data_IF_728576843841
#
_entry.id   IF_728576843841
#
_cell.length_a   1.000
_cell.length_b   1.000
_cell.length_c   1.000
_cell.angle_alpha   90.00
_cell.angle_beta   90.00
_cell.angle_gamma   90.00
#
_symmetry.space_group_name_H-M   'P 1'
#
loop_
_entity.id
_entity.type
_entity.pdbx_description
1 polymer ?
#
# COMPACT_ATOMS: atom_id res chain seq x y z
N UNK A 1 -72.04 1.78 -18.98
CA UNK A 1 -73.56 2.69 -18.99
C UNK A 1 -72.78 3.82 -18.80
N UNK A 2 -73.09 4.85 -20.14
CA UNK A 2 -72.91 6.30 -19.96
C UNK A 2 -72.41 7.04 -19.76
N UNK A 3 -71.27 7.72 -20.53
CA UNK A 3 -71.71 8.80 -21.53
C UNK A 3 -71.01 9.90 -20.82
N UNK A 4 -70.02 11.06 -21.18
CA UNK A 4 -70.15 12.35 -21.69
C UNK A 4 -70.29 13.27 -20.78
N UNK A 5 -69.11 14.67 -21.25
CA UNK A 5 -69.35 15.32 -21.99
C UNK A 5 -68.08 16.49 -22.08
N UNK A 6 -67.40 16.34 -23.43
CA UNK A 6 -67.09 17.88 -23.91
C UNK A 6 -67.27 19.03 -23.78
N UNK A 7 -66.61 19.79 -23.40
CA UNK A 7 -66.33 21.35 -23.56
C UNK A 7 -65.39 21.77 -23.84
N UNK A 8 -65.29 22.60 -25.54
CA UNK A 8 -64.44 23.05 -25.58
C UNK A 8 -64.31 24.54 -25.61
N UNK A 9 -63.16 25.86 -25.36
CA UNK A 9 -62.94 26.70 -25.49
C UNK A 9 -62.18 27.45 -26.24
N UNK A 10 -63.02 27.87 -27.10
CA UNK A 10 -62.44 28.91 -28.49
C UNK A 10 -61.84 30.01 -27.37
N UNK A 11 -60.32 30.54 -27.45
CA UNK A 11 -59.87 32.13 -26.78
C UNK A 11 -59.32 32.54 -28.11
N UNK A 12 -59.48 33.85 -28.30
CA UNK A 12 -58.83 34.20 -29.90
C UNK A 12 -57.74 34.35 -29.98
N UNK A 13 -56.82 34.89 -31.01
CA UNK A 13 -55.96 35.54 -31.28
C UNK A 13 -55.52 36.93 -30.64
N UNK A 14 -54.36 37.22 -30.42
CA UNK A 14 -53.86 38.11 -30.20
C UNK A 14 -52.63 38.07 -30.63
N UNK A 15 -52.55 39.38 -32.29
CA UNK A 15 -51.20 39.71 -32.72
C UNK A 15 -50.22 40.26 -31.33
N UNK A 16 -49.07 39.96 -30.73
CA UNK A 16 -48.17 40.44 -29.58
C UNK A 16 -47.16 40.13 -30.34
N UNK A 17 -46.61 41.64 -31.06
CA UNK A 17 -45.02 42.13 -31.73
C UNK A 17 -43.97 41.29 -31.10
N UNK A 18 -43.47 40.66 -31.47
CA UNK A 18 -42.17 39.33 -31.78
C UNK A 18 -40.86 40.53 -31.01
N UNK A 19 -40.75 40.74 -30.42
CA UNK A 19 -39.06 41.95 -29.73
C UNK A 19 -38.54 40.51 -29.79
N UNK A 20 -37.19 40.79 -30.12
CA UNK A 20 -36.08 39.56 -30.41
C UNK A 20 -35.41 40.18 -29.78
N UNK A 21 -35.01 39.75 -28.64
CA UNK A 21 -34.06 39.39 -27.50
C UNK A 21 -33.33 38.32 -28.12
N UNK A 22 -32.12 39.17 -28.70
CA UNK A 22 -30.61 38.22 -28.71
C UNK A 22 -30.29 37.74 -27.79
N UNK A 23 -30.41 36.41 -26.89
CA UNK A 23 -29.57 36.09 -26.21
C UNK A 23 -28.16 36.07 -26.49
N UNK A 24 -27.37 36.53 -25.75
CA UNK A 24 -25.62 36.63 -25.88
C UNK A 24 -25.50 35.39 -25.16
N UNK A 25 -25.31 34.42 -25.79
CA UNK A 25 -24.62 33.54 -24.49
C UNK A 25 -23.42 33.99 -23.87
N UNK A 26 -23.51 34.38 -22.83
CA UNK A 26 -22.95 34.16 -21.39
C UNK A 26 -22.23 32.58 -21.86
N UNK A 27 -21.23 32.35 -22.24
CA UNK A 27 -20.19 31.51 -21.83
C UNK A 27 -19.71 32.03 -20.60
N UNK A 28 -20.23 31.25 -19.52
CA UNK A 28 -19.74 30.91 -18.24
C UNK A 28 -18.06 30.36 -18.62
N UNK A 29 -17.32 30.76 -18.51
CA UNK A 29 -15.77 30.69 -18.05
C UNK A 29 -15.76 29.55 -17.44
N UNK A 30 -16.07 28.16 -17.54
CA UNK A 30 -15.89 27.10 -16.16
C UNK A 30 -14.01 27.68 -16.07
N UNK A 31 -14.35 27.90 -14.45
CA UNK A 31 -12.56 28.01 -13.84
C UNK A 31 -12.42 26.69 -13.71
N UNK A 32 -10.79 26.69 -14.61
CA UNK A 32 -10.13 25.39 -14.58
C UNK A 32 -10.38 24.85 -13.48
N UNK A 33 -10.47 23.22 -13.50
CA UNK A 33 -10.85 22.78 -12.51
C UNK A 33 -9.32 22.49 -11.89
N UNK A 34 -9.21 22.78 -10.21
CA UNK A 34 -7.62 22.57 -9.73
C UNK A 34 -7.24 21.48 -10.13
N UNK A 35 -5.79 21.39 -10.52
CA UNK A 35 -5.08 20.03 -10.79
C UNK A 35 -5.30 19.47 -9.72
N UNK A 36 -5.01 18.00 -10.08
CA UNK A 36 -5.25 17.18 -8.55
C UNK A 36 -4.06 17.01 -8.67
N UNK A 37 -3.54 16.61 -7.40
CA UNK A 37 -2.00 16.62 -6.66
C UNK A 37 -1.51 15.22 -7.17
N UNK A 38 -0.20 14.99 -7.57
CA UNK A 38 0.57 13.87 -7.36
C UNK A 38 0.19 12.97 -5.89
N UNK A 39 0.23 12.17 -5.61
CA UNK A 39 0.20 11.05 -4.15
C UNK A 39 1.14 10.09 -4.08
N UNK A 40 2.16 10.28 -3.52
CA UNK A 40 3.47 9.38 -3.13
C UNK A 40 2.97 9.04 -1.68
N UNK A 41 2.49 7.65 -1.70
CA UNK A 41 2.56 6.63 -0.27
C UNK A 41 4.00 6.04 0.08
N UNK A 42 4.40 6.62 0.60
CA UNK A 42 6.14 6.38 0.84
C UNK A 42 5.78 5.21 2.76
N UNK A 43 6.08 3.76 2.29
CA UNK A 43 5.90 3.11 3.15
C UNK A 43 7.53 2.01 3.54
N UNK A 44 7.68 2.07 4.81
CA UNK A 44 9.01 1.75 5.51
C UNK A 44 8.62 0.32 6.30
N UNK A 45 9.18 -0.70 6.29
CA UNK A 45 8.88 -1.59 6.71
C UNK A 45 8.70 -2.06 7.87
N UNK A 46 8.66 -2.51 9.12
CA UNK A 46 9.30 -2.71 10.42
C UNK A 46 9.88 -1.52 10.83
N UNK A 47 9.48 -0.44 10.69
CA UNK A 47 9.82 0.76 11.29
C UNK A 47 8.74 1.31 12.89
N UNK A 48 9.74 1.41 13.02
CA UNK A 48 9.22 1.51 14.64
C UNK A 48 8.96 3.49 14.69
N UNK A 49 8.42 3.80 15.64
CA UNK A 49 7.91 5.17 15.96
C UNK A 49 9.45 6.16 16.30
N UNK A 50 9.99 5.30 16.89
CA UNK A 50 11.23 5.98 17.32
C UNK A 50 13.09 5.62 16.47
N UNK A 51 12.72 4.77 15.17
CA UNK A 51 13.65 4.27 14.25
C UNK A 51 13.88 5.35 13.39
N UNK A 52 14.04 6.67 14.21
CA UNK A 52 13.98 8.17 13.21
C UNK A 52 14.78 9.26 14.25
N UNK A 53 15.30 9.61 13.55
CA UNK A 53 15.72 11.30 14.02
C UNK A 53 14.50 12.49 14.43
N UNK A 54 13.45 12.32 13.91
CA UNK A 54 12.15 12.98 14.19
C UNK A 54 11.66 12.44 15.67
N UNK A 55 11.12 13.18 16.50
CA UNK A 55 10.76 12.71 17.86
C UNK A 55 9.32 13.12 17.42
N UNK A 56 8.64 12.48 18.39
CA UNK A 56 7.39 11.95 17.97
C UNK A 56 6.78 12.42 19.28
N UNK A 57 7.21 11.97 20.71
CA UNK A 57 6.99 12.77 21.95
C UNK A 57 7.11 14.22 22.06
N UNK A 58 6.39 14.55 22.73
CA UNK A 58 5.90 16.06 22.92
C UNK A 58 6.39 15.93 24.87
N UNK A 59 7.09 17.32 25.07
CA UNK A 59 7.13 17.97 26.71
C UNK A 59 5.53 18.65 26.92
N UNK A 60 5.39 18.69 28.43
CA UNK A 60 4.11 19.42 28.92
C UNK A 60 3.42 20.61 27.76
N UNK A 61 4.90 21.76 27.74
CA UNK A 61 4.81 22.89 27.13
C UNK A 61 4.63 22.71 25.63
N UNK A 62 4.64 21.25 25.06
CA UNK A 62 4.17 20.69 23.75
C UNK A 62 5.70 20.96 23.20
N UNK A 63 6.94 20.99 23.57
CA UNK A 63 8.69 20.55 22.84
C UNK A 63 8.68 19.72 22.77
N UNK A 64 9.42 19.14 21.37
CA UNK A 64 9.76 18.01 20.95
C UNK A 64 10.61 17.31 22.21
N UNK A 65 10.42 15.89 22.41
CA UNK A 65 11.06 15.49 23.57
C UNK A 65 11.66 13.94 22.51
N UNK A 66 13.17 13.84 22.83
CA UNK A 66 13.98 12.90 21.91
C UNK A 66 14.31 12.25 22.55
N UNK A 67 13.88 10.63 22.20
CA UNK A 67 14.10 9.69 22.95
C UNK A 67 15.59 9.49 22.59
N UNK A 68 16.27 8.03 23.47
CA UNK A 68 17.70 7.81 23.37
C UNK A 68 17.79 7.03 21.78
N UNK A 69 16.70 6.34 21.04
CA UNK A 69 16.54 5.80 19.70
C UNK A 69 16.68 7.31 18.68
N UNK A 70 15.70 7.76 19.12
CA UNK A 70 15.66 9.25 18.16
C UNK A 70 16.89 10.19 18.20
N UNK A 71 18.17 9.87 18.88
CA UNK A 71 19.09 10.38 19.05
C UNK A 71 20.32 9.58 18.51
N UNK A 72 19.87 8.47 18.50
CA UNK A 72 20.97 7.35 17.41
C UNK A 72 21.00 7.54 16.34
N UNK A 73 19.64 7.61 15.41
CA UNK A 73 19.28 7.69 14.32
C UNK A 73 19.51 8.54 13.31
N UNK A 74 19.50 9.03 12.20
CA UNK A 74 20.26 9.94 11.54
C UNK A 74 19.38 9.69 9.87
N UNK A 75 18.12 10.27 9.97
CA UNK A 75 16.90 10.40 9.32
C UNK A 75 16.14 12.02 8.51
N UNK A 76 17.22 12.77 8.09
CA UNK A 76 17.77 14.13 7.77
C UNK A 76 16.29 15.15 7.14
N UNK A 77 16.06 13.56 6.00
CA UNK A 77 14.75 13.91 5.17
C UNK A 77 13.46 13.89 5.68
N UNK A 78 13.34 12.79 6.96
CA UNK A 78 11.98 12.82 7.52
C UNK A 78 11.95 13.67 8.41
N UNK A 79 12.90 14.69 8.88
CA UNK A 79 12.92 15.50 9.62
C UNK A 79 12.23 16.80 9.33
N UNK A 80 12.76 17.02 7.78
CA UNK A 80 12.43 18.58 6.34
C UNK A 80 11.33 18.34 6.05
N UNK A 81 10.83 17.19 6.30
CA UNK A 81 9.39 16.28 5.64
C UNK A 81 8.51 16.69 6.63
N UNK A 82 8.41 16.44 8.38
CA UNK A 82 8.05 16.84 9.20
C UNK A 82 8.01 18.44 9.32
N UNK A 83 9.16 19.00 9.21
CA UNK A 83 8.98 20.38 9.19
C UNK A 83 8.31 20.89 8.38
N UNK A 84 7.92 20.69 7.22
CA UNK A 84 7.03 20.75 6.01
C UNK A 84 5.55 20.96 5.73
N UNK A 85 4.86 19.87 6.53
CA UNK A 85 3.56 18.86 6.69
C UNK A 85 3.44 18.93 8.54
N UNK A 86 2.74 17.90 8.20
CA UNK A 86 2.08 17.23 9.44
C UNK A 86 2.55 16.27 9.80
N UNK A 87 2.99 16.29 11.41
CA UNK A 87 3.47 15.03 11.96
C UNK A 87 2.16 14.34 12.70
N UNK A 88 1.32 12.80 12.66
CA UNK A 88 0.87 12.51 13.18
C UNK A 88 0.97 11.38 14.26
N UNK A 89 0.72 11.97 15.53
CA UNK A 89 1.63 11.47 17.01
C UNK A 89 0.40 9.81 17.18
N UNK A 90 -0.60 10.34 16.57
CA UNK A 90 -1.62 9.05 16.97
C UNK A 90 -1.56 7.96 15.99
N UNK A 91 -0.89 7.82 14.99
CA UNK A 91 -1.34 7.12 13.81
C UNK A 91 -1.06 5.36 14.16
N UNK A 92 -1.57 4.44 14.10
CA UNK A 92 -1.66 2.95 14.41
C UNK A 92 -2.06 2.39 13.21
N UNK A 93 -1.21 1.43 13.09
CA UNK A 93 -1.00 0.27 11.80
C UNK A 93 -1.32 -1.56 12.40
N UNK A 94 -1.62 -2.15 11.62
CA UNK A 94 -1.61 -3.75 12.64
C UNK A 94 0.04 -3.92 12.91
N UNK A 95 -0.29 -4.84 13.75
CA UNK A 95 0.81 -5.62 14.66
C UNK A 95 1.88 -6.46 13.50
N UNK A 96 1.30 -6.19 12.24
CA UNK A 96 1.87 -7.39 11.25
C UNK A 96 1.51 -6.97 10.19
N UNK A 97 2.92 -6.94 8.94
CA UNK A 97 2.65 -6.37 7.74
C UNK A 97 1.76 -6.81 6.77
N UNK A 98 1.46 -8.03 6.37
CA UNK A 98 -0.04 -8.38 5.72
C UNK A 98 -1.59 -7.78 6.25
N UNK A 99 -1.54 -7.77 7.57
CA UNK A 99 -2.85 -7.18 8.00
C UNK A 99 -3.14 -5.57 7.12
N UNK A 100 -1.55 -5.19 7.80
CA UNK A 100 -1.55 -3.59 7.75
C UNK A 100 -1.88 -2.75 6.33
N UNK A 101 -1.00 -3.98 5.14
CA UNK A 101 -0.89 -3.53 3.68
C UNK A 101 -2.24 -4.02 3.14
N UNK A 102 -3.27 -4.92 3.30
CA UNK A 102 -4.29 -5.27 2.95
C UNK A 102 -5.55 -4.28 3.68
N UNK A 103 -5.49 -3.56 5.05
CA UNK A 103 -5.80 -2.36 5.81
C UNK A 103 -6.05 -1.37 4.59
N UNK A 104 -5.06 -0.89 4.78
CA UNK A 104 -4.07 0.39 3.70
C UNK A 104 -4.92 0.08 2.09
N UNK A 105 -4.81 -1.05 1.84
CA UNK A 105 -5.24 -0.95 -0.14
C UNK A 105 -6.74 -1.60 -0.01
N UNK A 106 -7.46 -2.06 1.28
CA UNK A 106 -8.50 -2.14 1.12
C UNK A 106 -9.62 -1.10 1.87
N UNK A 107 -9.01 -0.04 2.73
CA UNK A 107 -10.06 0.59 3.38
C UNK A 107 -10.13 0.05 4.71
N UNK A 108 -9.97 -1.17 4.97
CA UNK A 108 -11.05 -2.22 5.89
C UNK A 108 -9.91 -2.55 6.94
N UNK A 109 -10.39 -2.76 8.49
CA UNK A 109 -9.98 -3.42 9.34
C UNK A 109 -9.49 -4.65 9.26
N UNK A 110 -8.77 -5.32 10.20
CA UNK A 110 -8.12 -6.12 10.00
C UNK A 110 -9.50 -7.63 10.71
N UNK A 111 -10.97 -7.25 11.51
CA UNK A 111 -11.34 -7.83 11.49
C UNK A 111 -12.59 -8.15 10.95
N UNK A 112 -12.31 -6.92 9.66
CA UNK A 112 -13.41 -6.85 8.40
C UNK A 112 -12.49 -7.70 7.22
N UNK A 113 -11.76 -8.14 6.80
CA UNK A 113 -10.69 -8.45 5.81
C UNK A 113 -10.52 -9.70 6.47
N UNK A 114 -10.18 -9.85 7.66
CA UNK A 114 -9.65 -11.50 7.91
C UNK A 114 -8.56 -11.77 7.69
N UNK A 115 -7.76 -10.96 6.93
CA UNK A 115 -6.39 -11.28 7.12
C UNK A 115 -5.77 -10.79 8.67
N UNK A 116 -5.20 -11.95 9.22
CA UNK A 116 -4.58 -11.22 10.87
C UNK A 116 -3.05 -11.67 11.09
N UNK A 117 -2.60 -12.22 9.85
CA UNK A 117 -1.59 -12.84 10.06
C UNK A 117 -0.58 -12.12 8.45
N UNK A 118 0.86 -12.93 8.63
CA UNK A 118 1.22 -12.77 7.58
C UNK A 118 1.16 -13.67 6.44
N UNK A 119 0.78 -13.25 5.29
CA UNK A 119 0.65 -14.43 4.00
C UNK A 119 1.63 -14.75 3.40
N UNK A 120 2.13 -16.22 2.37
CA UNK A 120 3.35 -16.69 1.42
C UNK A 120 2.43 -17.57 1.05
N UNK A 121 2.29 -18.48 1.49
CA UNK A 121 1.63 -19.93 0.53
C UNK A 121 0.45 -20.27 0.74
N UNK A 122 -0.24 -20.65 -0.69
CA UNK A 122 -1.33 -20.36 -1.23
C UNK A 122 -2.03 -21.98 0.00
N UNK A 123 -3.19 -21.22 1.20
CA UNK A 123 -4.19 -22.36 1.49
C UNK A 123 -3.28 -22.99 2.92
N UNK A 124 -2.39 -21.76 2.94
CA UNK A 124 -1.20 -22.63 4.60
C UNK A 124 -0.83 -21.52 5.34
N UNK A 125 -1.59 -22.27 6.31
CA UNK A 125 -1.56 -20.74 7.79
C UNK A 125 0.45 -20.32 8.21
N UNK A 126 1.11 -19.39 8.34
CA UNK A 126 2.07 -19.09 8.77
C UNK A 126 2.30 -18.71 10.08
N UNK A 127 0.96 -19.30 10.86
CA UNK A 127 1.54 -19.34 12.53
C UNK A 127 2.28 -20.71 12.62
N UNK A 128 2.75 -20.56 13.65
CA UNK A 128 3.98 -21.74 14.08
C UNK A 128 2.77 -22.73 14.83
N UNK A 129 1.85 -23.48 14.11
CA UNK A 129 0.70 -24.25 14.87
C UNK A 129 0.68 -24.61 16.09
N UNK A 130 0.13 -24.00 17.04
CA UNK A 130 -0.41 -24.18 18.24
C UNK A 130 -0.91 -25.57 18.17
N UNK A 131 -0.61 -26.78 18.31
CA UNK A 131 -1.32 -27.84 18.02
C UNK A 131 -3.66 -27.60 18.88
N UNK A 132 -3.60 -26.89 19.59
CA UNK A 132 -5.06 -26.91 20.44
C UNK A 132 -5.63 -25.61 19.25
N UNK A 133 -4.92 -24.64 18.65
CA UNK A 133 -5.53 -23.70 18.01
C UNK A 133 -5.89 -24.01 16.63
N UNK A 134 -7.02 -23.89 16.27
CA UNK A 134 -7.41 -24.25 14.95
C UNK A 134 -7.95 -22.27 14.00
N UNK A 135 -7.49 -22.47 13.34
CA UNK A 135 -8.08 -21.64 12.02
C UNK A 135 -9.24 -21.15 12.12
N UNK A 136 -9.95 -20.65 12.56
CA UNK A 136 -12.30 -20.74 12.40
C UNK A 136 -11.70 -20.89 10.24
N UNK A 137 -12.95 -21.49 10.18
CA UNK A 137 -12.83 -21.65 8.60
C UNK A 137 -13.54 -20.34 7.62
N UNK A 138 -13.58 -19.33 8.54
CA UNK A 138 -13.46 -18.06 7.51
C UNK A 138 -12.25 -17.25 7.20
N UNK A 139 -11.09 -17.82 8.34
CA UNK A 139 -10.02 -17.08 8.03
C UNK A 139 -9.10 -17.42 6.64
N UNK A 140 -9.12 -16.13 6.50
CA UNK A 140 -7.52 -15.70 5.09
C UNK A 140 -6.87 -16.13 5.41
N UNK A 141 -5.94 -16.96 5.12
CA UNK A 141 -4.53 -17.57 4.86
C UNK A 141 -4.15 -17.28 3.38
N UNK A 142 -5.13 -16.78 2.47
CA UNK A 142 -4.33 -16.05 1.08
C UNK A 142 -4.67 -14.85 0.77
N UNK A 143 -4.62 -14.11 2.09
CA UNK A 143 -5.07 -12.24 1.93
C UNK A 143 -6.22 -12.32 1.62
N UNK A 144 -5.91 -10.81 1.10
CA UNK A 144 -7.33 -10.28 0.01
C UNK A 144 -6.68 -10.57 -1.41
N UNK A 145 -7.98 -10.50 -1.84
CA UNK A 145 -8.14 -10.89 -3.45
C UNK A 145 -8.99 -9.50 -3.94
N UNK A 146 -8.22 -9.17 -5.45
CA UNK A 146 -8.96 -8.22 -6.46
C UNK A 146 -10.66 -8.68 -6.61
N UNK A 147 -11.11 -7.40 -6.48
CA UNK A 147 -12.65 -7.68 -6.36
C UNK A 147 -12.89 -8.28 -8.27
N UNK A 148 -14.00 -9.12 -8.84
CA UNK A 148 -14.21 -9.55 -9.20
C UNK A 148 -13.56 -11.26 -9.55
N UNK A 149 -12.53 -11.62 -8.84
CA UNK A 149 -11.67 -12.81 -8.56
C UNK A 149 -12.80 -13.86 -8.50
N UNK A 150 -12.23 -15.03 -8.67
CA UNK A 150 -13.09 -16.53 -8.42
C UNK A 150 -12.30 -17.55 -7.56
N UNK A 151 -13.02 -17.95 -7.04
CA UNK A 151 -11.90 -19.36 -6.01
C UNK A 151 -10.88 -20.11 -7.09
N UNK A 152 -12.22 -20.16 -8.16
CA UNK A 152 -10.95 -21.07 -9.07
C UNK A 152 -11.13 -20.29 -10.62
N UNK A 153 -10.50 -20.25 -11.10
CA UNK A 153 -10.83 -19.55 -12.80
C UNK A 153 -9.13 -19.26 -13.23
N UNK A 154 -9.37 -18.43 -14.19
CA UNK A 154 -8.76 -17.28 -15.11
C UNK A 154 -8.82 -15.71 -15.15
N UNK A 155 -7.95 -15.32 -14.91
CA UNK A 155 -7.89 -13.63 -15.04
C UNK A 155 -6.89 -12.97 -16.34
N UNK A 156 -7.39 -12.46 -17.07
CA UNK A 156 -6.26 -11.79 -17.90
C UNK A 156 -6.15 -10.29 -17.47
N UNK A 157 -5.11 -10.13 -17.46
CA UNK A 157 -4.34 -8.80 -17.48
C UNK A 157 -4.66 -7.45 -18.55
N UNK A 158 -5.16 -6.19 -17.94
CA UNK A 158 -5.25 -5.53 -19.29
C UNK A 158 -4.10 -5.23 -20.25
N UNK A 159 -3.13 -5.38 -19.63
CA UNK A 159 -1.96 -4.90 -20.15
C UNK A 159 -1.04 -6.05 -21.08
N UNK A 160 -0.91 -7.03 -20.56
CA UNK A 160 -0.76 -8.74 -21.03
C UNK A 160 -1.66 -9.33 -21.52
N UNK A 161 -1.65 -10.17 -22.49
CA UNK A 161 -2.48 -11.24 -22.77
C UNK A 161 -2.41 -12.16 -21.71
N UNK A 162 -1.75 -12.09 -20.83
CA UNK A 162 -1.29 -13.32 -19.62
C UNK A 162 -2.54 -13.88 -19.22
N UNK A 163 -2.77 -14.69 -19.11
CA UNK A 163 -3.84 -15.37 -18.21
C UNK A 163 -3.24 -16.42 -16.87
N UNK A 164 -3.64 -15.51 -16.11
CA UNK A 164 -2.98 -16.45 -14.28
C UNK A 164 -4.38 -17.27 -14.27
N UNK A 165 -3.95 -18.39 -14.39
CA UNK A 165 -4.64 -19.90 -13.15
C UNK A 165 -4.43 -19.90 -11.74
N UNK A 166 -5.53 -19.75 -11.19
CA UNK A 166 -5.49 -20.12 -9.97
C UNK A 166 -6.80 -20.87 -9.47
N UNK A 167 -6.48 -21.39 -8.39
CA UNK A 167 -7.19 -22.37 -7.45
C UNK A 167 -7.14 -21.86 -6.09
N UNK A 168 -8.30 -22.00 -5.41
CA UNK A 168 -8.25 -21.54 -3.66
C UNK A 168 -9.51 -22.35 -3.32
N UNK A 169 -8.93 -23.13 -2.11
CA UNK A 169 -9.65 -24.09 -1.45
C UNK A 169 -10.76 -23.63 -0.39
N UNK A 170 -10.02 -21.97 0.34
CA UNK A 170 -10.93 -21.53 1.50
C UNK A 170 -11.27 -19.99 0.48
N UNK A 171 -12.47 -19.82 1.37
CA UNK A 171 -12.91 -18.62 1.49
C UNK A 171 -11.91 -17.08 1.24
N UNK A 172 -12.14 -16.22 0.50
CA UNK A 172 -10.89 -14.88 0.44
C UNK A 172 -11.84 -13.75 0.47
N UNK A 173 -11.30 -12.57 1.41
CA UNK A 173 -11.87 -11.56 0.91
C UNK A 173 -12.09 -11.08 -0.26
N UNK A 174 -12.57 -10.22 -0.80
CA UNK A 174 -12.68 -9.58 -2.37
C UNK A 174 -12.84 -8.32 -1.97
N UNK A 175 -11.75 -7.47 -2.51
CA UNK A 175 -11.59 -6.21 -2.63
C UNK A 175 -11.75 -5.07 -3.26
N UNK A 176 -12.10 -4.11 -3.71
CA UNK A 176 -11.79 -3.20 -4.25
C UNK A 176 -10.96 -2.11 -4.08
N UNK A 177 -9.55 -2.42 -4.56
CA UNK A 177 -8.07 -1.69 -4.18
C UNK A 177 -8.47 0.15 -4.64
N UNK A 178 -7.81 0.62 -3.66
CA UNK A 178 -7.34 2.14 -3.12
C UNK A 178 -6.59 2.40 -5.03
N UNK A 179 -5.87 1.28 -5.42
CA UNK A 179 -5.39 2.55 -7.00
C UNK A 179 -6.62 1.72 -8.00
N UNK A 180 -7.58 0.47 -7.91
CA UNK A 180 -8.36 1.23 -8.89
C UNK A 180 -9.45 2.18 -8.64
N UNK A 181 -9.75 2.84 -7.29
CA UNK A 181 -10.40 3.95 -7.28
C UNK A 181 -9.87 5.10 -8.06
N UNK A 182 -8.46 5.36 -7.65
CA UNK A 182 -7.87 6.43 -8.17
C UNK A 182 -7.35 6.58 -9.64
N UNK A 183 -7.10 5.15 -10.42
CA UNK A 183 -7.08 4.95 -11.52
C UNK A 183 -8.52 5.15 -12.59
N UNK A 184 -9.41 4.99 -11.38
CA UNK A 184 -10.94 5.42 -12.53
C UNK A 184 -11.02 7.14 -12.03
N UNK A 185 -10.17 8.01 -11.83
CA UNK A 185 -10.02 9.04 -11.23
C UNK A 185 -8.87 9.88 -12.51
N UNK A 186 -8.80 9.31 -12.77
CA UNK A 186 -7.44 9.55 -14.12
C UNK A 186 -5.98 9.40 -13.62
N UNK A 187 -5.75 8.89 -12.55
CA UNK A 187 -4.90 8.58 -12.28
C UNK A 187 -3.66 7.39 -12.59
N UNK A 188 -2.29 7.74 -13.28
CA UNK A 188 -1.63 6.78 -13.51
C UNK A 188 -0.78 6.01 -12.03
N UNK A 189 -0.94 4.84 -11.73
CA UNK A 189 -0.81 4.22 -10.64
C UNK A 189 0.31 3.11 -10.83
N UNK A 190 1.31 3.51 -9.85
CA UNK A 190 2.68 2.81 -10.04
C UNK A 190 2.72 2.28 -8.33
N UNK A 191 3.21 1.05 -8.79
CA UNK A 191 3.75 -0.07 -7.38
C UNK A 191 4.91 -0.42 -7.39
N UNK A 192 5.61 -0.04 -6.14
CA UNK A 192 7.47 0.05 -5.95
C UNK A 192 7.32 -1.03 -4.82
N UNK A 193 8.05 -2.39 -5.00
CA UNK A 193 8.73 -2.82 -3.64
C UNK A 193 7.35 -3.76 -3.37
N UNK A 194 7.78 -3.66 -2.00
CA UNK A 194 6.90 -4.97 -1.33
C UNK A 194 5.44 -4.63 -1.29
N UNK A 195 4.87 -5.51 -2.14
CA UNK A 195 3.34 -5.77 -1.74
C UNK A 195 2.80 -6.85 -0.54
N UNK A 196 2.96 -7.75 -0.44
CA UNK A 196 2.39 -8.53 0.23
C UNK A 196 0.78 -8.68 0.87
N UNK A 197 0.16 -8.32 -0.19
CA UNK A 197 -1.52 -8.93 -0.29
C UNK A 197 -2.21 -9.39 -0.04
N UNK A 198 -1.29 -10.85 -1.10
CA UNK A 198 -1.78 -12.31 -1.19
C UNK A 198 -0.89 -13.12 -0.90
N UNK A 199 -0.90 -14.54 -1.09
CA UNK A 199 -0.37 -15.44 -1.04
C UNK A 199 0.21 -15.93 -2.35
N UNK A 200 1.14 -16.53 -2.60
CA UNK A 200 1.62 -17.38 -4.14
C UNK A 200 0.55 -17.97 -4.33
N UNK A 201 0.96 -17.69 -5.76
CA UNK A 201 -0.23 -18.34 -6.73
C UNK A 201 -1.39 -17.51 -6.34
N UNK A 202 -2.19 -16.71 -5.94
CA UNK A 202 -3.30 -15.95 -5.81
C UNK A 202 -3.39 -15.21 -6.74
N UNK A 203 -4.61 -14.77 -7.00
CA UNK A 203 -4.94 -13.13 -7.86
C UNK A 203 -4.06 -12.25 -6.54
N UNK A 204 -4.26 -12.32 -5.50
CA UNK A 204 -3.81 -10.74 -4.24
C UNK A 204 -2.23 -11.21 -4.52
N UNK A 205 -1.27 -12.12 -4.91
CA UNK A 205 -0.20 -12.00 -4.84
C UNK A 205 0.85 -10.70 -6.02
N UNK A 206 -0.61 -10.01 -7.33
CA UNK A 206 -0.21 -9.84 -8.04
C UNK A 206 -0.40 -7.89 -8.00
N UNK A 207 0.19 -7.06 -7.95
CA UNK A 207 -0.56 -5.90 -7.55
C UNK A 207 -1.47 -5.20 -8.77
N UNK A 208 -1.01 -5.48 -9.71
CA UNK A 208 -1.64 -5.15 -11.56
C UNK A 208 -3.31 -5.75 -11.31
N UNK A 209 -3.87 -6.58 -10.51
CA UNK A 209 -5.06 -6.95 -10.58
C UNK A 209 -5.66 -5.84 -9.42
N UNK A 210 -5.26 -5.78 -8.37
CA UNK A 210 -5.56 -4.40 -7.84
C UNK A 210 -5.78 -2.89 -8.54
N UNK A 211 -5.44 -2.60 -9.58
CA UNK A 211 -5.42 -1.50 -10.31
C UNK A 211 -4.66 -0.71 -10.46
N UNK A 212 -3.34 -0.92 -10.23
CA UNK A 212 -2.00 -0.88 -10.60
C UNK A 212 -1.20 -1.28 -12.25
N UNK A 213 -1.05 0.46 -12.91
CA UNK A 213 -0.65 0.36 -14.04
C UNK A 213 0.60 0.06 -14.11
N UNK A 214 1.15 0.10 -13.19
CA UNK A 214 2.50 -0.32 -12.98
C UNK A 214 3.17 -1.44 -11.82
N UNK A 215 3.94 -2.38 -12.27
CA UNK A 215 4.21 -3.65 -11.00
C UNK A 215 5.67 -3.24 -11.10
N UNK A 216 6.62 -2.58 -10.13
CA UNK A 216 8.07 -2.85 -9.97
C UNK A 216 8.36 -3.72 -8.27
N UNK A 217 8.83 -5.01 -8.85
CA UNK A 217 9.02 -6.14 -7.97
C UNK A 217 8.26 -6.39 -6.88
N UNK A 218 6.62 -6.20 -6.98
CA UNK A 218 5.74 -6.43 -5.85
C UNK A 218 5.14 -7.54 -6.10
N UNK A 219 5.10 -8.20 -4.94
CA UNK A 219 5.08 -9.74 -4.86
C UNK A 219 4.48 -10.24 -3.50
N UNK A 220 4.13 -11.84 -3.85
CA UNK A 220 3.85 -12.27 -2.09
C UNK A 220 4.61 -11.85 -1.23
N UNK A 221 6.02 -11.91 -1.47
CA UNK A 221 7.14 -11.81 -0.41
C UNK A 221 7.17 -10.70 0.60
N UNK A 222 7.02 -11.49 2.07
CA UNK A 222 6.84 -10.07 3.05
C UNK A 222 8.87 -9.85 3.22
N UNK A 223 9.71 -10.18 3.12
CA UNK A 223 11.06 -9.53 3.11
C UNK A 223 11.99 -10.36 2.12
N UNK A 224 13.17 -9.79 1.79
CA UNK A 224 14.16 -10.21 1.13
C UNK A 224 14.91 -11.27 1.88
N UNK A 225 15.66 -12.37 1.06
CA UNK A 225 16.63 -13.50 2.00
C UNK A 225 17.48 -12.77 1.77
N UNK A 226 18.15 -11.50 1.09
CA UNK A 226 19.36 -10.85 1.14
C UNK A 226 19.07 -9.17 0.18
N UNK A 227 19.78 -8.29 0.99
CA UNK A 227 19.51 -6.81 0.23
C UNK A 227 20.32 -6.48 -0.67
N UNK A 228 21.26 -7.44 -0.93
CA UNK A 228 22.56 -7.49 -1.68
C UNK A 228 21.99 -8.01 -3.85
N UNK A 229 22.51 -7.05 -4.38
CA UNK A 229 22.42 -7.12 -5.70
C UNK A 229 23.46 -8.72 -6.23
N UNK A 230 24.50 -8.57 -5.34
CA UNK A 230 25.91 -9.86 -5.98
C UNK A 230 24.93 -11.02 -5.33
N UNK A 231 23.98 -11.32 -4.24
CA UNK A 231 23.08 -11.97 -3.90
C UNK A 231 21.42 -11.80 -4.52
N UNK A 232 21.64 -11.49 -5.38
CA UNK A 232 20.15 -11.51 -6.18
C UNK A 232 19.01 -11.38 -5.36
N UNK A 233 19.01 -10.53 -4.64
CA UNK A 233 18.48 -10.07 -3.14
C UNK A 233 17.19 -11.25 -3.03
N UNK A 234 17.96 -12.57 -2.76
CA UNK A 234 18.05 -13.51 -2.29
C UNK A 234 17.32 -14.77 -3.25
N UNK A 235 16.98 -15.76 -2.29
CA UNK A 235 16.66 -17.01 -3.56
C UNK A 235 15.26 -17.53 -3.21
N UNK A 236 14.55 -18.80 -3.69
CA UNK A 236 13.27 -19.35 -3.47
C UNK A 236 11.96 -18.77 -3.29
N UNK A 237 11.52 -19.12 -2.49
CA UNK A 237 10.14 -18.50 -1.85
C UNK A 237 10.47 -16.79 -1.43
N UNK A 238 11.77 -15.91 -1.02
CA UNK A 238 12.40 -14.68 -0.40
C UNK A 238 12.76 -14.32 -1.69
N UNK A 239 12.79 -14.32 -2.57
CA UNK A 239 13.76 -13.61 -3.65
C UNK A 239 13.27 -12.36 -4.52
N UNK A 240 13.35 -11.28 -4.45
CA UNK A 240 13.06 -10.44 -4.85
C UNK A 240 13.46 -9.87 -6.40
N UNK A 241 12.23 -10.58 -7.66
CA UNK A 241 12.33 -10.75 -8.70
C UNK A 241 12.14 -9.26 -9.06
N UNK A 242 12.92 -9.08 -11.05
CA UNK A 242 11.59 -8.26 -11.67
C UNK A 242 12.96 -6.91 -11.43
N UNK A 243 14.05 -7.26 -10.90
CA UNK A 243 15.21 -5.65 -11.11
C UNK A 243 16.53 -6.69 -11.79
N UNK A 244 16.50 -7.25 -12.54
CA UNK A 244 17.71 -7.89 -12.94
C UNK A 244 17.97 -7.14 -14.40
N UNK A 245 17.29 -6.70 -15.03
CA UNK A 245 17.42 -6.26 -16.38
C UNK A 245 18.49 -4.47 -15.99
N UNK A 246 18.66 -4.25 -15.22
CA UNK A 246 19.52 -2.87 -14.91
C UNK A 246 20.78 -3.19 -14.03
N UNK A 247 21.69 -4.63 -14.51
CA UNK A 247 22.66 -4.36 -14.29
C UNK A 247 23.01 -4.57 -12.20
N UNK A 248 22.20 -4.57 -11.48
CA UNK A 248 22.27 -4.51 -10.30
C UNK A 248 22.36 -4.92 -9.22
N UNK A 249 22.54 -6.92 -10.14
CA UNK A 249 22.65 -7.77 -9.71
C UNK A 249 24.81 -7.69 -9.69
N UNK A 250 25.04 -7.57 -10.51
CA UNK A 250 26.68 -7.18 -11.20
C UNK A 250 26.97 -5.59 -10.43
N UNK A 251 26.69 -5.10 -10.04
CA UNK A 251 27.07 -3.88 -9.51
C UNK A 251 26.95 -3.98 -8.10
N UNK A 252 26.39 -5.00 -7.43
CA UNK A 252 26.18 -5.19 -5.89
C UNK A 252 25.20 -3.95 -5.61
N UNK A 253 24.35 -3.54 -6.11
CA UNK A 253 23.26 -2.49 -5.61
C UNK A 253 22.56 -3.17 -4.51
N UNK A 254 22.21 -1.69 -3.37
CA UNK A 254 21.38 -2.44 -2.53
C UNK A 254 20.07 -2.12 -2.82
N UNK A 255 19.44 -2.98 -2.15
CA UNK A 255 17.89 -3.52 -2.76
C UNK A 255 16.91 -1.96 -2.73
N UNK A 256 17.30 -1.40 -1.82
CA UNK A 256 16.06 0.00 -1.41
C UNK A 256 16.94 1.09 -2.56
N UNK A 257 17.99 0.87 -3.06
CA UNK A 257 18.51 1.78 -4.00
C UNK A 257 18.06 1.57 -5.19
N UNK A 258 17.93 -0.05 -5.35
CA UNK A 258 17.72 -0.46 -6.90
C UNK A 258 16.32 -0.45 -7.07
N UNK A 259 15.40 -0.10 -6.30
CA UNK A 259 13.56 0.35 -6.58
C UNK A 259 13.21 1.47 -6.16
N UNK A 260 14.38 2.33 -5.55
CA UNK A 260 14.44 4.07 -5.87
C UNK A 260 14.51 4.37 -7.06
N UNK A 261 15.92 3.99 -7.93
CA UNK A 261 16.28 3.70 -8.96
C UNK A 261 15.12 4.18 -10.01
N UNK A 262 14.57 2.74 -9.98
CA UNK A 262 13.47 2.15 -10.94
C UNK A 262 12.28 2.76 -10.66
N UNK A 263 11.55 3.37 -9.21
CA UNK A 263 10.75 3.83 -9.52
C UNK A 263 10.93 5.92 -10.21
N UNK A 264 12.07 6.07 -9.77
CA UNK A 264 12.39 7.45 -10.76
C UNK A 264 12.51 7.15 -12.32
N UNK A 265 13.13 6.21 -12.85
CA UNK A 265 13.19 5.67 -14.23
C UNK A 265 11.82 5.65 -14.45
N UNK A 266 10.18 4.88 -13.81
CA UNK A 266 9.24 5.00 -13.66
C UNK A 266 8.53 6.16 -14.05
N UNK A 267 8.97 6.98 -13.52
CA UNK A 267 7.95 8.88 -13.35
C UNK A 267 9.09 9.27 -14.30
N UNK A 268 10.20 9.18 -14.71
CA UNK A 268 10.19 10.46 -16.04
C UNK A 268 9.85 9.26 -17.20
N UNK A 269 9.78 8.42 -17.58
CA UNK A 269 9.19 7.66 -18.55
C UNK A 269 7.74 7.93 -18.67
N UNK A 270 7.13 8.12 -17.57
CA UNK A 270 5.73 8.73 -17.47
C UNK A 270 5.48 9.66 -18.30
N UNK A 271 6.53 11.02 -17.63
CA UNK A 271 6.72 12.27 -17.81
C UNK A 271 7.02 12.55 -19.17
N UNK A 272 8.02 11.68 -19.84
CA UNK A 272 8.11 11.64 -21.47
C UNK A 272 6.86 10.88 -22.48
N UNK A 273 5.96 10.30 -21.48
CA UNK A 273 4.88 9.62 -22.61
C UNK A 273 3.94 10.62 -22.98
N UNK A 274 3.64 11.20 -23.89
CA UNK A 274 2.58 12.19 -24.13
C UNK A 274 0.95 11.80 -23.98
N UNK A 275 0.84 10.19 -23.74
CA UNK A 275 -0.61 10.28 -23.18
C UNK A 275 -0.99 10.08 -21.52
N UNK A 276 -0.07 10.30 -20.66
CA UNK A 276 0.16 10.19 -19.61
C UNK A 276 0.90 11.43 -19.00
N UNK A 277 1.73 12.02 -19.66
CA UNK A 277 2.48 13.36 -18.94
C UNK A 277 1.85 14.66 -18.19
N UNK A 278 0.26 14.36 -18.42
CA UNK A 278 -0.74 15.84 -18.13
C UNK A 278 -1.64 14.67 -16.65
N UNK A 279 -1.64 13.68 -16.73
CA UNK A 279 -2.11 12.87 -15.29
C UNK A 279 -1.42 13.03 -13.91
N UNK A 280 -1.77 13.10 -12.56
CA UNK A 280 -1.74 12.37 -11.86
C UNK A 280 -1.42 11.34 -11.52
N UNK A 281 -0.52 11.22 -11.04
CA UNK A 281 0.29 9.93 -10.35
C UNK A 281 -0.13 9.69 -8.89
N UNK A 282 -0.65 7.99 -9.12
CA UNK A 282 -0.11 8.19 -7.77
C UNK A 282 0.89 6.56 -7.49
N UNK A 283 1.86 6.82 -6.52
CA UNK A 283 3.16 6.40 -6.57
C UNK A 283 2.96 5.12 -5.44
N UNK A 284 2.73 3.87 -4.91
CA UNK A 284 2.90 3.21 -3.78
C UNK A 284 4.15 2.75 -3.68
N UNK A 285 5.11 3.27 -3.05
CA UNK A 285 6.86 3.43 -2.66
C UNK A 285 6.43 2.74 -1.41
N UNK A 286 6.93 1.18 -1.43
CA UNK A 286 6.97 0.65 -0.06
C UNK A 286 8.23 -0.09 -0.74
N UNK A 287 9.15 -0.24 0.63
CA UNK A 287 10.32 -0.63 0.84
C UNK A 287 10.20 -1.49 1.38
N UNK A 288 11.30 -2.80 1.36
CA UNK A 288 11.47 -4.21 1.92
C UNK A 288 12.05 -3.48 3.49
N UNK A 289 13.06 -2.50 2.99
CA UNK A 289 13.54 -1.62 4.54
C UNK A 289 12.80 -1.49 5.28
N UNK A 290 12.86 -1.70 6.96
CA UNK A 290 13.67 -2.16 7.35
C UNK A 290 13.68 -3.74 7.87
N UNK A 291 12.91 -4.10 7.40
CA UNK A 291 12.92 -5.55 7.76
C UNK A 291 13.97 -6.49 7.44
N UNK A 292 14.43 -7.40 8.54
CA UNK A 292 15.21 -8.39 8.38
C UNK A 292 15.65 -9.52 6.96
N UNK A 293 16.13 -9.95 7.01
CA UNK A 293 16.51 -11.10 5.86
C UNK A 293 15.35 -12.25 6.77
N UNK A 294 15.21 -12.42 5.32
CA UNK A 294 13.90 -13.83 5.92
C UNK A 294 14.99 -15.15 6.31
N UNK A 295 16.27 -15.51 5.62
CA UNK A 295 17.01 -16.13 5.93
C UNK A 295 17.66 -15.85 7.53
N UNK A 296 17.51 -16.35 8.51
CA UNK A 296 18.26 -16.17 9.93
C UNK A 296 20.38 -16.77 9.73
N UNK A 297 20.47 -17.11 8.31
CA UNK A 297 22.17 -17.90 8.20
C UNK A 297 22.74 -16.60 8.11
N UNK A 298 22.63 -15.51 7.67
CA UNK A 298 23.67 -14.54 7.27
C UNK A 298 23.89 -13.69 8.63
N UNK A 299 22.80 -13.89 9.39
CA UNK A 299 23.51 -12.61 11.01
C UNK A 299 24.73 -13.83 11.52
N UNK A 300 24.55 -15.12 11.66
CA UNK A 300 24.87 -15.85 12.57
C UNK A 300 27.08 -15.43 12.49
N UNK A 301 27.15 -15.14 11.18
CA UNK A 301 28.91 -15.31 10.76
C UNK A 301 29.70 -14.16 10.92
N UNK A 302 28.66 -13.15 11.10
CA UNK A 302 29.47 -11.90 11.71
C UNK A 302 29.78 -11.63 13.13
N UNK A 303 28.49 -12.08 14.09
CA UNK A 303 28.55 -11.75 15.82
C UNK A 303 29.35 -12.70 16.28
N UNK A 304 30.22 -13.96 15.87
CA UNK A 304 30.73 -15.09 16.71
C UNK A 304 32.67 -14.67 16.89
N UNK A 305 32.39 -13.08 17.50
CA UNK A 305 33.89 -12.40 18.14
C UNK A 305 33.13 -11.60 19.35
N UNK A 306 32.17 -11.93 19.87
CA UNK A 306 31.87 -10.79 21.30
C UNK A 306 30.75 -11.73 22.18
N UNK A 307 31.11 -12.75 23.35
CA UNK A 307 30.46 -12.99 24.11
C UNK A 307 30.17 -11.90 24.82
N UNK A 308 28.30 -11.40 24.84
CA UNK A 308 27.88 -10.90 25.71
C UNK A 308 28.06 -11.14 27.30
N UNK A 309 28.79 -10.27 27.99
CA UNK A 309 28.59 -10.82 29.17
C UNK A 309 27.08 -10.47 29.77
N UNK A 310 26.46 -11.52 30.79
CA UNK A 310 25.19 -11.61 30.99
C UNK A 310 25.05 -9.61 31.80
N UNK A 311 23.65 -9.23 30.74
CA UNK A 311 23.26 -8.28 31.93
C UNK A 311 22.37 -9.14 33.27
N UNK A 312 23.01 -8.63 34.11
CA UNK A 312 22.46 -9.10 35.55
C UNK A 312 21.53 -7.88 36.48
N UNK A 313 20.15 -8.37 35.82
CA UNK A 313 18.63 -7.84 36.01
C UNK A 313 18.90 -7.60 37.17
N UNK A 314 19.15 -6.70 38.28
CA UNK A 314 19.35 -6.45 39.21
C UNK A 314 17.29 -5.99 39.56
N UNK A 315 16.72 -6.77 40.31
CA UNK A 315 15.22 -6.45 40.47
C UNK A 315 14.88 -5.09 41.65
N UNK A 316 15.11 -4.04 40.59
CA UNK A 316 14.73 -2.66 41.85
C UNK A 316 13.08 -2.91 42.63
N UNK A 317 12.73 -2.27 43.18
CA UNK A 317 11.65 -3.02 44.30
C UNK A 317 10.42 -2.32 43.25
N UNK A 318 9.60 -2.83 43.24
CA UNK A 318 8.06 -2.91 42.69
C UNK A 318 6.94 -1.76 43.58
N UNK A 319 7.32 -0.52 43.16
CA UNK A 319 5.87 0.28 43.72
C UNK A 319 4.70 -0.01 43.26
N UNK A 320 3.85 -0.03 43.62
CA UNK A 320 2.29 -0.63 42.80
C UNK A 320 1.99 0.35 43.35
N UNK A 321 1.35 1.09 42.16
CA UNK A 321 0.11 2.48 41.37
C UNK A 321 -0.69 1.88 41.14
N UNK A 322 -1.74 1.98 41.85
CA UNK A 322 -3.31 2.05 41.40
C UNK A 322 -3.39 3.18 40.35
N UNK A 323 -3.98 2.78 39.37
CA UNK A 323 -4.86 3.94 38.27
C UNK A 323 -6.37 4.43 39.16
N UNK A 324 -6.75 5.55 39.06
CA UNK A 324 -7.88 5.23 39.40
C UNK A 324 -8.79 5.88 38.53
N UNK A 325 -10.17 5.82 38.59
CA UNK A 325 -11.16 5.39 37.72
C UNK A 325 -10.91 6.46 36.57
#
# INVERSE_FOLDING_TARGET
MNISRIAAFLIPFLLGSACSASAASVKASRAAEPKRPNIILFLVDDMGWQDTSLPFWREEDGTPKPTFLNKRYRTPNMEALGKQGMVFTNAYAQPICSPSRCSLMSGMNSARHRVTNWTLLRDQTTDAGHQALKAPADWSVNGIQPAGTRASGTTHLPLTEEKIQYRMEKPFPQVLGLPALLKKQGYTTIHCGKAHFGSKNTPGANPRLFGFDYNIAGTEIGGPADYRGSRKYGTGNFHVCGLDENNYYENDTFLTEALTQEALKRLDAIRKNPREADKPFYLYMSHYAIHAPSTCAVMTRGLRKSTPTPMTVTNGPTTKNAIPP
#
